data_IF_059006233399
#
_entry.id   IF_059006233399
#
_cell.length_a   1.000
_cell.length_b   1.000
_cell.length_c   1.000
_cell.angle_alpha   90.00
_cell.angle_beta   90.00
_cell.angle_gamma   90.00
#
_symmetry.space_group_name_H-M   'P 1'
#
loop_
_entity.id
_entity.type
_entity.pdbx_description
1 polymer ?
#
# COMPACT_ATOMS: atom_id res chain seq x y z
N UNK A 1 -1.08 -14.94 -2.66
CA UNK A 1 -2.28 -14.57 -3.24
C UNK A 1 -2.87 -13.68 -3.13
N UNK A 2 -2.95 -12.26 -3.59
CA UNK A 2 -3.68 -11.05 -3.30
C UNK A 2 -5.27 -10.94 -3.31
N UNK A 3 -5.94 -10.95 -2.21
CA UNK A 3 -7.97 -11.43 -2.92
C UNK A 3 -8.08 -10.25 -3.39
N UNK A 4 -8.34 -10.03 -4.52
CA UNK A 4 -8.80 -9.22 -5.91
C UNK A 4 -10.22 -8.78 -5.28
N UNK A 5 -11.09 -9.61 -4.25
CA UNK A 5 -12.31 -8.87 -3.95
C UNK A 5 -12.53 -8.17 -2.71
N UNK A 6 -11.16 -8.05 -1.64
CA UNK A 6 -11.17 -7.25 -1.02
C UNK A 6 -10.47 -6.28 -1.06
N UNK A 7 -9.48 -6.24 -2.25
CA UNK A 7 -8.98 -5.03 -3.04
C UNK A 7 -9.29 -4.21 -3.40
N UNK A 8 -11.04 -4.81 -4.35
CA UNK A 8 -12.09 -3.83 -5.27
C UNK A 8 -12.84 -3.09 -4.27
N UNK A 9 -13.14 -4.17 -3.17
CA UNK A 9 -14.17 -3.36 -1.92
C UNK A 9 -13.03 -2.27 -1.23
N UNK A 10 -12.04 -2.47 -0.69
CA UNK A 10 -10.93 -1.22 -0.25
C UNK A 10 -11.04 -0.07 -1.24
N UNK A 11 -10.85 -0.25 -2.59
CA UNK A 11 -10.70 0.56 -3.54
C UNK A 11 -12.12 1.25 -3.94
N UNK A 12 -13.57 0.73 -4.38
CA UNK A 12 -14.79 1.16 -4.44
C UNK A 12 -15.00 2.14 -3.93
N UNK A 13 -14.90 2.66 -3.09
CA UNK A 13 -15.44 3.95 -2.08
C UNK A 13 -14.59 5.33 -2.44
N UNK A 14 -13.48 5.01 -2.86
CA UNK A 14 -12.29 5.91 -3.12
C UNK A 14 -12.09 6.19 -4.88
N UNK A 15 -12.35 4.75 -5.61
CA UNK A 15 -12.36 5.06 -7.02
C UNK A 15 -13.07 6.41 -7.72
N UNK A 16 -13.89 6.91 -7.66
CA UNK A 16 -14.35 8.20 -8.53
C UNK A 16 -13.18 9.32 -7.87
N UNK A 17 -12.86 9.26 -6.67
CA UNK A 17 -11.83 10.31 -6.39
C UNK A 17 -10.39 9.76 -6.89
N UNK A 18 -10.13 8.98 -7.20
CA UNK A 18 -8.19 7.75 -7.33
C UNK A 18 -8.62 8.22 -8.98
N UNK A 19 -9.50 7.97 -10.01
CA UNK A 19 -9.81 8.40 -11.32
C UNK A 19 -9.49 9.70 -11.61
N UNK A 20 -10.40 10.42 -11.05
CA UNK A 20 -9.98 11.68 -11.12
C UNK A 20 -8.94 12.77 -10.51
N UNK A 21 -7.93 11.78 -10.24
CA UNK A 21 -6.84 12.57 -9.78
C UNK A 21 -6.88 14.01 -8.94
N UNK A 22 -8.12 13.73 -7.96
CA UNK A 22 -8.49 14.64 -6.95
C UNK A 22 -7.94 14.23 -5.31
N UNK A 23 -7.40 14.68 -4.76
CA UNK A 23 -6.88 14.95 -3.39
C UNK A 23 -8.14 15.17 -2.47
N UNK A 24 -9.60 15.93 -3.05
CA UNK A 24 -10.53 15.60 -2.32
C UNK A 24 -11.43 14.84 -2.16
N UNK A 25 -11.36 14.28 -0.88
CA UNK A 25 -12.01 13.21 -0.37
C UNK A 25 -13.08 14.14 0.80
N UNK A 26 -14.11 13.55 0.63
CA UNK A 26 -15.13 14.52 1.67
C UNK A 26 -14.42 14.10 3.15
N UNK A 27 -14.66 15.28 3.65
CA UNK A 27 -14.26 15.25 5.05
C UNK A 27 -14.88 14.37 6.10
N UNK A 28 -16.43 14.08 5.65
CA UNK A 28 -17.00 12.62 6.46
C UNK A 28 -16.44 11.23 5.99
N UNK A 29 -15.65 11.24 5.21
CA UNK A 29 -15.32 10.00 4.45
C UNK A 29 -13.41 10.12 4.95
N UNK A 30 -12.88 11.03 5.45
CA UNK A 30 -11.69 10.96 6.00
C UNK A 30 -11.49 11.29 7.36
N UNK A 31 -12.56 10.49 8.04
CA UNK A 31 -12.44 10.82 9.60
C UNK A 31 -10.93 9.83 10.00
N UNK A 32 -10.55 9.44 10.93
CA UNK A 32 -9.45 8.82 11.32
C UNK A 32 -9.30 7.78 11.28
N UNK A 33 -10.43 6.62 10.80
CA UNK A 33 -10.29 5.43 10.32
C UNK A 33 -9.85 5.45 8.96
N UNK A 34 -10.96 6.62 8.31
CA UNK A 34 -10.55 6.67 6.57
C UNK A 34 -9.23 7.42 6.23
N UNK A 35 -8.55 8.03 6.86
CA UNK A 35 -7.74 8.45 6.73
C UNK A 35 -6.67 7.80 6.18
N UNK A 36 -6.00 6.72 7.40
CA UNK A 36 -5.07 5.82 7.33
C UNK A 36 -5.79 5.04 6.02
N UNK A 37 -6.91 4.11 5.80
CA UNK A 37 -7.36 3.72 4.91
C UNK A 37 -7.42 3.99 3.23
N UNK A 38 -7.60 5.40 3.53
CA UNK A 38 -7.22 6.26 2.01
C UNK A 38 -5.83 6.55 1.55
N UNK A 39 -5.20 6.64 2.76
CA UNK A 39 -3.36 6.90 2.15
C UNK A 39 -3.20 4.85 1.49
N UNK A 40 -3.40 3.91 1.87
CA UNK A 40 -3.01 2.67 1.75
C UNK A 40 -4.20 2.55 -0.03
N UNK A 41 -5.50 2.90 0.22
CA UNK A 41 -5.90 2.61 -1.58
C UNK A 41 -5.42 3.39 -2.30
N UNK A 42 -4.88 5.23 -1.88
CA UNK A 42 -4.26 5.48 -2.78
C UNK A 42 -2.73 5.18 -3.12
N UNK A 43 -1.82 4.59 -2.12
CA UNK A 43 -0.55 4.09 -2.31
C UNK A 43 -0.58 3.40 -3.46
N UNK A 44 -1.36 1.96 -3.06
CA UNK A 44 -2.06 0.69 -4.21
C UNK A 44 -2.43 1.28 -5.51
N UNK A 45 -3.20 2.29 -5.47
CA UNK A 45 -3.62 2.74 -6.57
C UNK A 45 -2.56 3.66 -7.90
N UNK A 46 -1.71 4.02 -6.96
CA UNK A 46 -0.54 4.60 -7.64
C UNK A 46 0.44 3.47 -8.09
N UNK A 47 0.42 2.38 -7.99
CA UNK A 47 0.82 0.93 -7.88
C UNK A 47 0.30 0.34 -9.28
N UNK A 48 -0.78 0.38 -9.16
CA UNK A 48 -1.73 -0.89 -10.34
C UNK A 48 -1.96 0.43 -11.26
N UNK A 49 -1.93 1.65 -11.09
CA UNK A 49 -2.35 2.54 -12.24
C UNK A 49 -1.05 2.62 -13.43
N UNK A 50 -0.37 2.82 -13.52
CA UNK A 50 0.84 2.34 -14.64
C UNK A 50 0.45 0.50 -15.41
N UNK A 51 -0.01 -0.32 -14.82
CA UNK A 51 -0.63 -1.11 -15.56
C UNK A 51 -2.68 -1.14 -15.62
N UNK A 52 -2.72 -0.45 -15.28
CA UNK A 52 -3.89 -0.35 -15.74
C UNK A 52 -4.43 0.25 -17.05
N UNK A 53 -3.73 1.64 -16.55
CA UNK A 53 -3.76 2.48 -18.16
C UNK A 53 -2.69 2.22 -19.20
N UNK A 54 -1.93 1.13 -19.24
CA UNK A 54 -1.11 0.46 -20.21
C UNK A 54 -1.92 -0.73 -21.12
N UNK A 55 -3.58 -0.86 -20.30
CA UNK A 55 -4.40 -2.12 -20.52
C UNK A 55 -5.57 -1.61 -21.07
N UNK A 56 -6.00 -1.19 -22.33
CA UNK A 56 -7.57 -0.67 -22.59
C UNK A 56 -8.67 -1.13 -21.92
N UNK A 57 -8.18 -2.69 -21.59
CA UNK A 57 -9.48 -3.73 -21.22
C UNK A 57 -9.62 -3.48 -19.44
N UNK A 58 -8.19 -2.98 -18.83
CA UNK A 58 -8.83 -2.50 -17.53
C UNK A 58 -8.95 -1.26 -17.46
N UNK A 59 -8.34 -0.10 -18.24
CA UNK A 59 -8.84 1.51 -18.02
C UNK A 59 -10.22 1.44 -17.89
N UNK A 60 -11.11 0.78 -18.79
CA UNK A 60 -12.84 0.59 -19.50
C UNK A 60 -13.15 0.13 -18.20
N UNK A 61 -12.81 -1.48 -17.53
CA UNK A 61 -13.55 -2.38 -16.36
C UNK A 61 -13.13 -0.84 -15.23
N UNK A 62 -12.28 0.05 -14.74
CA UNK A 62 -12.35 0.47 -13.62
C UNK A 62 -13.61 1.97 -14.18
N UNK A 63 -13.21 2.63 -15.05
CA UNK A 63 -14.20 3.59 -15.41
C UNK A 63 -15.50 3.31 -15.35
N UNK A 64 -15.84 1.68 -16.09
CA UNK A 64 -17.02 1.75 -15.84
C UNK A 64 -17.55 1.25 -14.51
N UNK A 65 -16.51 0.39 -13.54
CA UNK A 65 -16.70 -0.08 -12.31
C UNK A 65 -17.17 1.43 -10.94
N UNK A 66 -16.77 2.08 -11.97
CA UNK A 66 -16.21 4.25 -11.10
C UNK A 66 -17.80 4.67 -11.31
N UNK A 67 -18.42 4.15 -12.17
CA UNK A 67 -19.67 4.91 -12.61
C UNK A 67 -20.83 4.50 -11.74
N UNK A 68 -20.72 2.91 -11.60
CA UNK A 68 -21.68 2.04 -11.13
C UNK A 68 -20.77 1.37 -9.90
N UNK A 69 -20.14 1.63 -8.79
CA UNK A 69 -19.72 0.84 -7.92
C UNK A 69 -20.29 0.05 -6.95
N UNK A 70 -21.70 -0.37 -7.22
CA UNK A 70 -22.18 -1.50 -6.87
C UNK A 70 -23.13 -2.23 -7.92
N UNK A 71 -22.74 -1.93 -9.13
CA UNK A 71 -22.71 -3.18 -9.93
C UNK A 71 -22.29 -4.53 -10.45
N UNK A 72 -22.16 -5.39 -10.34
CA UNK A 72 -21.49 -6.93 -10.27
C UNK A 72 -20.85 -7.30 -11.18
N UNK A 73 -21.65 -6.66 -12.16
CA UNK A 73 -20.60 -7.47 -13.48
C UNK A 73 -19.54 -6.53 -14.18
N UNK A 74 -19.55 -4.82 -13.54
CA UNK A 74 -18.71 -4.24 -13.82
C UNK A 74 -17.45 -4.61 -12.79
N UNK A 75 -17.87 -4.89 -11.88
CA UNK A 75 -16.81 -4.96 -10.36
C UNK A 75 -16.26 -6.67 -10.71
N UNK A 76 -17.00 -7.44 -11.39
CA UNK A 76 -16.29 -8.81 -11.68
C UNK A 76 -15.29 -8.30 -13.20
N UNK A 77 -15.35 -7.91 -13.53
CA UNK A 77 -14.80 -6.96 -14.72
C UNK A 77 -13.13 -6.73 -14.46
N UNK A 78 -13.80 -5.78 -13.74
CA UNK A 78 -12.41 -5.37 -12.99
C UNK A 78 -11.65 -5.97 -11.79
N UNK A 79 -12.18 -7.18 -11.09
CA UNK A 79 -11.67 -8.13 -10.42
C UNK A 79 -11.13 -8.95 -11.69
N UNK A 80 -11.00 -9.03 -12.68
CA UNK A 80 -10.50 -9.58 -13.64
C UNK A 80 -9.37 -9.72 -13.86
N UNK A 81 -9.94 -7.79 -14.71
CA UNK A 81 -8.41 -7.20 -14.82
C UNK A 81 -7.32 -6.85 -13.83
N UNK A 82 -7.56 -6.79 -12.51
CA UNK A 82 -6.43 -6.90 -11.53
C UNK A 82 -5.52 -8.37 -11.32
N UNK A 83 -6.69 -9.52 -11.15
CA UNK A 83 -6.27 -10.67 -11.39
C UNK A 83 -4.74 -11.09 -12.50
N UNK A 84 -5.65 -10.62 -13.81
CA UNK A 84 -3.96 -10.80 -15.05
C UNK A 84 -2.97 -9.40 -15.06
N UNK A 85 -2.81 -8.33 -14.15
CA UNK A 85 -2.42 -7.64 -13.84
C UNK A 85 -1.09 -7.97 -13.01
N UNK A 86 -1.61 -8.93 -11.73
CA UNK A 86 -1.00 -9.22 -10.67
C UNK A 86 -0.24 -10.59 -10.87
N UNK A 87 -1.26 -11.16 -11.33
CA UNK A 87 -0.57 -12.52 -12.14
C UNK A 87 0.49 -11.99 -13.45
N UNK A 88 0.82 -11.05 -13.99
CA UNK A 88 1.35 -10.78 -14.77
C UNK A 88 3.08 -10.12 -14.04
N UNK A 89 2.77 -9.78 -12.99
CA UNK A 89 3.90 -8.81 -12.49
C UNK A 89 3.98 -9.32 -10.27
N UNK A 90 4.65 -10.49 -9.92
CA UNK A 90 4.78 -11.29 -8.47
C UNK A 90 5.05 -9.88 -7.93
N UNK A 91 5.92 -8.98 -8.18
CA UNK A 91 6.62 -8.33 -7.51
C UNK A 91 5.52 -6.96 -6.95
N UNK A 92 4.47 -6.58 -8.04
CA UNK A 92 3.13 -5.75 -8.31
C UNK A 92 2.92 -6.49 -7.25
N UNK A 93 2.57 -7.56 -7.39
CA UNK A 93 1.26 -8.70 -6.67
C UNK A 93 2.06 -8.46 -4.84
N UNK A 94 3.37 -8.84 -4.68
CA UNK A 94 3.81 -8.85 -3.19
C UNK A 94 3.96 -7.58 -2.56
N UNK A 95 4.19 -5.96 -3.53
CA UNK A 95 3.88 -4.92 -2.85
C UNK A 95 2.68 -4.96 -2.24
N UNK A 96 1.59 -4.79 -2.91
CA UNK A 96 -0.13 -4.61 -3.07
C UNK A 96 -0.64 -5.55 -1.70
N UNK A 97 -0.05 -6.52 -1.51
CA UNK A 97 -0.33 -7.68 -0.29
C UNK A 97 0.37 -7.11 0.75
N UNK A 98 1.33 -6.55 0.85
CA UNK A 98 2.27 -5.56 2.00
C UNK A 98 1.22 -4.49 2.40
N UNK A 99 1.14 -3.89 1.25
CA UNK A 99 0.25 -2.68 1.81
C UNK A 99 -1.17 -3.06 2.52
N UNK A 100 -1.99 -3.86 1.57
CA UNK A 100 -2.82 -4.22 2.30
C UNK A 100 -2.70 -4.87 3.36
N UNK A 101 -1.75 -5.63 3.69
CA UNK A 101 -1.41 -5.88 5.80
C UNK A 101 -0.93 -4.77 6.58
N UNK A 102 -0.19 -4.11 6.19
CA UNK A 102 -0.21 -2.89 6.78
C UNK A 102 -1.51 -2.19 7.24
N UNK A 103 -2.43 -2.36 6.93
CA UNK A 103 -4.16 -1.87 7.52
C UNK A 103 -4.77 -3.27 8.38
N UNK A 104 -4.10 -4.03 8.62
CA UNK A 104 -4.79 -5.24 9.58
C UNK A 104 -3.83 -4.67 11.26
N UNK A 105 -4.84 -4.00 12.07
CA UNK A 105 -4.23 -3.40 13.42
C UNK A 105 -3.48 -4.35 14.45
N UNK A 106 -4.03 -5.51 13.63
CA UNK A 106 -3.47 -6.37 14.95
C UNK A 106 -1.79 -7.32 14.50
N UNK A 107 -1.38 -7.05 13.73
CA UNK A 107 0.09 -7.57 13.08
C UNK A 107 1.12 -6.47 13.41
N UNK A 108 1.37 -6.77 15.02
CA UNK A 108 2.72 -6.42 15.51
C UNK A 108 4.01 -7.41 14.57
N UNK A 109 4.79 -6.70 14.42
CA UNK A 109 6.44 -6.84 13.92
C UNK A 109 6.19 -7.64 12.39
N UNK A 110 6.31 -7.54 11.82
CA UNK A 110 6.83 -7.18 10.37
C UNK A 110 8.36 -6.60 10.20
N UNK A 111 9.52 -7.41 10.75
CA UNK A 111 10.77 -6.67 10.42
C UNK A 111 10.87 -6.26 8.65
N UNK A 112 10.92 -5.58 8.42
CA UNK A 112 11.00 -5.15 7.05
C UNK A 112 12.51 -5.02 6.81
N UNK A 113 12.97 -5.98 6.55
CA UNK A 113 14.29 -5.90 6.20
C UNK A 113 14.27 -4.87 5.06
N UNK A 114 14.36 -3.57 4.74
CA UNK A 114 13.95 -2.88 4.18
C UNK A 114 14.95 -2.63 2.88
N UNK A 115 14.63 -3.58 1.87
CA UNK A 115 15.43 -3.58 0.47
C UNK A 115 14.97 -2.48 -0.11
N UNK A 116 15.51 -1.50 -0.52
CA UNK A 116 15.49 -0.37 -1.01
C UNK A 116 15.81 0.77 -0.45
N UNK A 117 17.03 1.40 -0.63
CA UNK A 117 17.22 2.79 -0.88
C UNK A 117 16.57 3.95 -0.50
N UNK A 118 16.15 4.13 0.84
CA UNK A 118 15.77 5.66 0.89
C UNK A 118 16.78 6.29 1.89
N UNK A 119 17.17 7.28 1.44
CA UNK A 119 18.39 8.33 1.98
C UNK A 119 17.77 8.38 3.38
N UNK A 120 18.15 7.20 4.33
CA UNK A 120 18.15 7.68 6.20
C UNK A 120 19.17 8.46 6.10
N UNK A 121 19.71 9.79 6.07
CA UNK A 121 19.87 10.64 6.72
C UNK A 121 20.19 10.37 8.37
N UNK A 122 21.08 8.88 9.01
CA UNK A 122 20.84 8.92 10.12
C UNK A 122 22.21 9.47 10.60
N UNK A 123 21.74 10.87 11.55
CA UNK A 123 21.58 11.54 12.44
C UNK A 123 22.71 10.57 13.16
N UNK A 124 24.26 11.24 12.98
CA UNK A 124 25.15 10.92 14.10
C UNK A 124 24.98 10.46 15.55
N UNK A 125 25.09 9.39 15.77
CA UNK A 125 24.69 9.07 17.34
C UNK A 125 24.83 7.73 17.05
N UNK A 126 26.11 7.41 16.47
CA UNK A 126 27.07 6.22 16.79
C UNK A 126 28.74 6.16 17.45
N UNK A 127 28.40 7.05 18.28
CA UNK A 127 30.07 7.32 18.42
C UNK A 127 29.74 6.65 20.64
N UNK A 128 30.17 5.29 20.75
CA UNK A 128 31.06 5.46 21.98
C UNK A 128 29.94 5.09 23.26
N UNK A 129 29.83 3.74 23.40
CA UNK A 129 29.47 3.05 24.23
C UNK A 129 30.30 1.67 24.06
N UNK A 130 31.51 1.57 24.38
CA UNK A 130 32.30 0.47 24.31
C UNK A 130 33.68 0.65 25.12
N UNK A 131 33.44 0.83 26.26
CA UNK A 131 34.65 0.57 27.48
C UNK A 131 34.05 -0.42 28.53
N UNK A 132 34.25 -1.69 27.81
CA UNK A 132 34.23 -2.98 28.65
C UNK A 132 35.31 -3.00 29.60
N UNK A 133 35.50 -3.26 30.82
CA UNK A 133 36.86 -3.28 31.86
C UNK A 133 37.85 -3.30 31.30
N UNK A 134 39.24 -3.00 32.03
CA UNK A 134 40.41 -3.54 32.54
C UNK A 134 40.76 -2.98 34.15
N UNK A 135 39.86 -4.00 34.40
CA UNK A 135 40.97 -4.18 35.96
C UNK A 135 42.47 -4.11 35.59
N UNK A 136 43.02 -3.10 37.24
CA UNK A 136 44.39 -3.08 37.42
C UNK A 136 44.35 -2.04 38.73
N UNK A 137 44.29 -2.87 39.70
CA UNK A 137 44.56 -2.92 41.12
C UNK A 137 45.27 -1.44 41.30
N UNK A 138 44.68 -0.53 42.63
CA UNK A 138 45.30 0.37 43.07
C UNK A 138 45.10 0.62 44.33
N UNK A 139 46.06 0.09 44.94
CA UNK A 139 46.53 0.60 46.83
C UNK A 139 47.77 0.05 46.91
N UNK A 140 48.69 0.49 47.03
CA UNK A 140 49.37 0.87 48.20
C UNK A 140 50.28 2.25 48.20
#
# INVERSE_FOLDING_TARGET
>A
MVDTAALVTLLAPYLPSLIKGSEKVSEGLLQEAGKDTWQIAKAIWEKLWPKIESKEAAKEAVEDFAKEVNDKDTEAAFRRQLKKILDADETLEKQVKKLMEENNPTSKSVNVEQTGNFNQTAGDSAKQIGQIGSARDITM
#
